data_IF_761963531885
#
_entry.id   IF_761963531885
#
_cell.length_a   1.000
_cell.length_b   1.000
_cell.length_c   1.000
_cell.angle_alpha   90.00
_cell.angle_beta   90.00
_cell.angle_gamma   90.00
#
_symmetry.space_group_name_H-M   'P 1'
#
loop_
_entity.id
_entity.type
_entity.pdbx_description
1 polymer ?
#
# COMPACT_ATOMS: atom_id res chain seq x y z
N UNK A 1 -18.85 -15.67 0.81
CA UNK A 1 -17.73 -14.52 -0.10
C UNK A 1 -16.83 -13.76 0.30
N UNK A 2 -16.37 -14.17 1.82
CA UNK A 2 -15.38 -13.89 2.52
C UNK A 2 -13.68 -14.32 2.98
N UNK A 3 -13.58 -15.16 2.24
CA UNK A 3 -12.20 -16.10 2.04
C UNK A 3 -10.89 -15.75 1.56
N UNK A 4 -11.34 -14.28 0.81
CA UNK A 4 -10.10 -13.82 0.09
C UNK A 4 -9.31 -12.61 0.46
N UNK A 5 -9.60 -12.89 2.05
CA UNK A 5 -8.67 -11.62 2.53
C UNK A 5 -8.27 -12.13 3.82
N UNK A 6 -8.80 -13.82 3.88
CA UNK A 6 -8.87 -14.53 5.34
C UNK A 6 -7.06 -15.20 5.46
N UNK A 7 -6.15 -14.74 4.70
CA UNK A 7 -4.65 -15.25 4.47
C UNK A 7 -4.08 -13.59 4.30
N UNK A 8 -4.55 -12.43 5.01
CA UNK A 8 -3.71 -11.60 5.00
C UNK A 8 -3.28 -11.57 6.42
N UNK A 9 -1.91 -11.62 6.14
CA UNK A 9 -1.09 -10.94 7.48
C UNK A 9 -1.21 -9.43 7.28
N UNK A 10 -1.41 -9.41 8.77
CA UNK A 10 -1.10 -7.57 8.97
C UNK A 10 -0.06 -7.57 9.37
N UNK A 11 0.89 -6.57 8.76
CA UNK A 11 2.71 -6.09 9.24
C UNK A 11 2.56 -4.84 9.74
N UNK A 12 2.80 -4.50 10.91
CA UNK A 12 3.58 -2.83 10.86
C UNK A 12 4.79 -2.94 10.58
N UNK A 13 5.36 -2.19 10.20
CA UNK A 13 6.14 -1.55 9.19
C UNK A 13 6.64 -0.28 9.68
N UNK A 14 7.14 0.27 10.25
CA UNK A 14 8.31 1.68 10.77
C UNK A 14 9.01 2.40 9.37
N UNK A 15 8.15 3.39 9.22
CA UNK A 15 9.23 4.32 7.95
C UNK A 15 9.09 5.55 8.78
N UNK A 16 9.99 6.48 7.80
CA UNK A 16 10.43 8.00 8.31
C UNK A 16 9.26 8.85 7.58
N UNK A 17 9.35 9.92 8.45
CA UNK A 17 8.74 10.99 8.27
C UNK A 17 7.97 11.20 6.65
N UNK A 18 9.82 11.20 5.85
CA UNK A 18 9.25 11.84 4.31
C UNK A 18 8.66 11.23 3.55
N UNK A 19 8.83 9.33 4.03
CA UNK A 19 8.15 8.15 3.11
C UNK A 19 6.79 8.16 3.54
N UNK A 20 6.58 8.46 4.93
CA UNK A 20 5.12 8.30 5.43
C UNK A 20 4.11 10.06 4.72
N UNK A 21 4.70 10.74 4.29
CA UNK A 21 4.04 11.94 3.92
C UNK A 21 3.97 11.59 2.30
N UNK A 22 4.98 11.16 1.77
CA UNK A 22 4.72 10.67 0.06
C UNK A 22 3.44 9.71 -0.08
N UNK A 23 3.35 8.74 1.10
CA UNK A 23 2.21 7.60 0.91
C UNK A 23 1.58 8.59 1.33
N UNK A 24 1.04 9.49 1.81
CA UNK A 24 -0.07 10.51 2.32
C UNK A 24 -0.43 11.14 1.08
N UNK A 25 0.18 11.72 0.95
CA UNK A 25 0.37 12.59 -0.93
C UNK A 25 -0.45 11.85 -1.76
N UNK A 26 -0.05 10.41 -2.10
CA UNK A 26 -0.14 9.72 -2.81
C UNK A 26 -1.75 9.19 -2.85
N UNK A 27 -2.09 8.74 -1.10
CA UNK A 27 -3.10 8.08 -0.81
C UNK A 27 -4.46 9.50 -0.94
N UNK A 28 -3.91 10.79 -0.86
CA UNK A 28 -4.87 11.79 -1.43
C UNK A 28 -5.34 12.28 -2.20
N UNK A 29 -4.24 12.09 -3.09
CA UNK A 29 -4.74 12.32 -4.48
C UNK A 29 -5.01 11.27 -5.71
N UNK A 30 -4.54 9.64 -5.68
CA UNK A 30 -5.09 8.56 -6.20
C UNK A 30 -6.38 8.10 -5.47
N UNK A 31 -6.07 8.10 -4.07
CA UNK A 31 -7.19 6.92 -3.29
C UNK A 31 -8.07 7.24 -2.56
N UNK A 32 -8.79 8.50 -2.43
CA UNK A 32 -9.37 9.34 -1.84
C UNK A 32 -8.89 9.57 -0.46
N UNK A 33 -7.74 9.63 -0.40
CA UNK A 33 -7.01 9.23 1.47
C UNK A 33 -7.15 7.64 2.17
N UNK A 34 -7.30 7.04 1.14
CA UNK A 34 -7.21 5.65 1.64
C UNK A 34 -5.62 5.23 1.13
N UNK A 35 -5.28 5.36 2.84
CA UNK A 35 -3.48 4.96 2.55
C UNK A 35 -3.22 3.30 2.43
N UNK A 36 -4.09 2.61 2.87
CA UNK A 36 -4.12 1.23 2.42
C UNK A 36 -3.81 0.80 0.96
N UNK A 37 -4.80 1.54 -0.05
CA UNK A 37 -5.09 1.38 -1.28
C UNK A 37 -3.69 1.92 -2.04
N UNK A 38 -3.27 2.72 -1.39
CA UNK A 38 -1.76 3.63 -1.70
C UNK A 38 -0.98 2.38 -1.58
N UNK A 39 -0.58 2.15 -0.48
CA UNK A 39 0.80 1.14 -0.06
C UNK A 39 0.22 -0.19 -1.12
N UNK A 40 -0.99 -1.10 -1.52
CA UNK A 40 -1.46 -1.80 -2.24
C UNK A 40 -1.18 -1.99 -3.44
N UNK A 41 -1.46 -0.23 -4.20
CA UNK A 41 -0.89 0.06 -5.76
C UNK A 41 0.27 -0.03 -5.65
N UNK A 42 1.32 0.67 -4.74
CA UNK A 42 3.17 0.70 -4.52
C UNK A 42 3.44 -0.78 -4.39
N UNK A 43 2.90 -1.53 -3.31
CA UNK A 43 3.55 -3.02 -3.16
C UNK A 43 3.17 -3.87 -4.81
N UNK A 44 1.94 -3.74 -5.37
CA UNK A 44 1.71 -4.35 -6.65
C UNK A 44 2.68 -4.13 -7.69
N UNK A 45 2.75 -2.30 -8.19
CA UNK A 45 3.70 -1.97 -9.38
C UNK A 45 5.36 -2.55 -8.66
N UNK A 46 5.49 -2.37 -7.29
CA UNK A 46 7.19 -3.08 -7.03
C UNK A 46 7.07 -4.50 -7.61
N UNK A 47 5.63 -5.24 -7.14
CA UNK A 47 6.23 -6.61 -7.32
C UNK A 47 5.85 -6.87 -8.83
N UNK A 48 5.37 -6.51 -10.11
CA UNK A 48 5.32 -6.63 -11.10
C UNK A 48 6.63 -6.23 -11.75
N UNK A 49 6.97 -5.21 -11.69
CA UNK A 49 9.02 -5.03 -11.99
C UNK A 49 9.54 -5.84 -11.17
N UNK A 50 9.37 -6.71 -10.30
CA UNK A 50 10.25 -7.85 -10.57
C UNK A 50 10.02 -8.95 -10.73
N UNK A 51 9.10 -9.33 -11.50
CA UNK A 51 8.53 -10.33 -12.29
C UNK A 51 8.80 -10.34 -13.51
N UNK A 52 9.23 -9.31 -14.00
CA UNK A 52 10.01 -8.57 -15.64
C UNK A 52 11.31 -8.83 -15.14
#
# INVERSE_FOLDING_TARGET
MEDIFADMAEVTVEFDEETIEAIEEKAFQDHRDNREAAIRECLDQWLKQREE
#
